data_IF_331431611064
#
_entry.id   IF_331431611064
#
_cell.length_a   1.000
_cell.length_b   1.000
_cell.length_c   1.000
_cell.angle_alpha   90.00
_cell.angle_beta   90.00
_cell.angle_gamma   90.00
#
_symmetry.space_group_name_H-M   'P 1'
#
loop_
_entity.id
_entity.type
_entity.pdbx_description
1 polymer ?
#
# COMPACT_ATOMS: atom_id res chain seq x y z
N UNK A 1 27.97 -12.30 9.40
CA UNK A 1 28.01 -11.75 8.15
C UNK A 1 29.06 -10.20 8.43
N UNK A 2 29.86 -10.27 7.43
CA UNK A 2 30.89 -9.14 7.67
C UNK A 2 30.16 -7.78 6.90
N UNK A 3 29.74 -6.77 7.29
CA UNK A 3 28.94 -5.65 6.52
C UNK A 3 29.91 -5.19 5.95
N UNK A 4 29.70 -4.54 5.19
CA UNK A 4 30.79 -3.11 4.08
C UNK A 4 30.98 -2.22 4.97
N UNK A 5 32.43 -2.10 5.00
CA UNK A 5 32.56 -0.88 5.94
C UNK A 5 32.39 0.63 5.02
N UNK A 6 30.95 1.53 5.77
CA UNK A 6 30.58 2.53 5.14
C UNK A 6 31.57 3.62 6.00
N UNK A 7 32.06 4.22 5.33
CA UNK A 7 32.96 5.50 5.94
C UNK A 7 31.83 6.27 6.17
N UNK A 8 32.27 6.47 7.75
CA UNK A 8 30.96 7.68 8.64
C UNK A 8 29.62 7.13 8.75
N UNK A 9 29.64 5.66 8.96
CA UNK A 9 28.76 5.41 10.11
C UNK A 9 29.51 4.25 10.98
N UNK A 10 29.19 4.34 12.12
CA UNK A 10 29.28 3.16 13.28
C UNK A 10 28.82 1.61 12.95
N UNK A 11 29.76 0.97 12.92
CA UNK A 11 29.26 -0.41 12.63
C UNK A 11 28.16 -1.04 13.33
N UNK A 12 28.44 -0.55 14.86
CA UNK A 12 26.98 -1.05 15.65
C UNK A 12 25.74 -0.64 15.22
N UNK A 13 25.97 0.99 14.98
CA UNK A 13 24.68 1.47 14.30
C UNK A 13 24.18 0.84 12.78
N UNK A 14 24.99 0.80 12.10
CA UNK A 14 24.70 0.12 10.79
C UNK A 14 23.73 -1.69 10.95
N UNK A 15 24.31 -2.21 12.19
CA UNK A 15 24.33 -3.40 11.96
C UNK A 15 22.77 -3.29 12.60
N UNK A 16 22.58 -2.54 13.60
CA UNK A 16 20.96 -2.06 13.94
C UNK A 16 20.16 -1.92 13.51
N UNK A 17 20.66 -0.71 11.97
CA UNK A 17 19.17 -0.86 10.77
C UNK A 17 19.34 -2.07 10.27
N UNK A 18 20.17 -3.02 9.84
CA UNK A 18 20.30 -4.01 8.76
C UNK A 18 19.64 -4.72 9.26
N UNK A 19 19.72 -5.16 10.66
CA UNK A 19 18.80 -6.43 11.60
C UNK A 19 16.90 -5.74 11.46
N UNK A 20 17.15 -4.95 11.74
CA UNK A 20 15.43 -3.95 12.08
C UNK A 20 15.19 -3.73 10.44
N UNK A 21 15.81 -3.87 9.51
CA UNK A 21 15.30 -3.68 8.13
C UNK A 21 14.84 -5.12 7.90
N UNK A 22 15.42 -6.12 7.84
CA UNK A 22 15.74 -7.17 7.71
C UNK A 22 14.29 -8.35 8.55
N UNK A 23 14.27 -7.83 10.17
CA UNK A 23 13.41 -7.92 10.93
C UNK A 23 11.65 -7.70 10.09
N UNK A 24 11.69 -6.58 9.65
CA UNK A 24 10.13 -5.50 9.16
C UNK A 24 10.17 -6.46 7.73
N UNK A 25 11.61 -6.69 6.84
CA UNK A 25 10.93 -7.46 5.63
C UNK A 25 10.47 -8.93 5.87
N UNK A 26 10.96 -10.02 6.99
CA UNK A 26 10.57 -10.94 7.28
C UNK A 26 9.20 -10.99 7.82
N UNK A 27 8.70 -10.13 8.78
CA UNK A 27 7.43 -9.48 9.12
C UNK A 27 6.46 -9.37 8.42
N UNK A 28 6.45 -8.41 7.09
CA UNK A 28 5.84 -8.43 6.50
C UNK A 28 5.43 -9.59 4.95
N UNK A 29 6.42 -10.26 4.60
CA UNK A 29 6.47 -11.73 3.70
C UNK A 29 5.88 -12.62 4.59
N UNK A 30 5.99 -12.72 6.10
CA UNK A 30 5.11 -13.67 7.16
C UNK A 30 3.75 -13.18 7.16
N UNK A 31 3.21 -11.98 7.03
CA UNK A 31 1.96 -11.73 7.19
C UNK A 31 1.44 -11.67 6.10
N UNK A 32 2.17 -11.40 4.39
CA UNK A 32 1.65 -11.43 3.63
C UNK A 32 1.07 -12.85 3.16
N UNK A 33 1.96 -14.13 3.73
CA UNK A 33 1.46 -15.49 3.53
C UNK A 33 0.46 -16.02 4.15
N UNK A 34 0.10 -15.66 5.80
CA UNK A 34 -1.13 -15.84 6.23
C UNK A 34 -2.12 -15.30 5.47
N UNK A 35 -1.76 -14.30 5.02
CA UNK A 35 -2.84 -13.31 4.44
C UNK A 35 -3.50 -13.73 3.51
N UNK A 36 -2.66 -14.10 2.38
CA UNK A 36 -3.00 -14.82 1.09
C UNK A 36 -3.34 -16.12 1.33
N UNK A 37 -3.06 -16.98 2.56
CA UNK A 37 -3.38 -18.32 2.60
C UNK A 37 -5.05 -18.08 3.55
N UNK A 38 -5.19 -17.35 3.99
CA UNK A 38 -6.55 -16.76 4.54
C UNK A 38 -7.54 -16.40 3.81
N UNK A 39 -6.84 -15.57 2.68
CA UNK A 39 -7.66 -15.31 1.62
C UNK A 39 -8.39 -16.38 0.70
N UNK A 40 -7.42 -17.30 0.27
CA UNK A 40 -7.96 -18.17 -0.32
C UNK A 40 -8.70 -19.21 -0.12
N UNK A 41 -8.80 -19.40 1.18
CA UNK A 41 -10.05 -20.63 2.25
C UNK A 41 -10.79 -19.68 2.03
N UNK A 42 -11.47 -18.06 2.42
CA UNK A 42 -12.15 -16.95 3.23
C UNK A 42 -13.58 -17.12 1.07
N UNK A 43 -12.19 -16.64 0.17
CA UNK A 43 -12.69 -16.34 -0.88
C UNK A 43 -13.35 -17.57 -1.69
N UNK A 44 -12.43 -19.21 -1.59
CA UNK A 44 -13.16 -20.46 -1.61
C UNK A 44 -14.90 -20.69 -1.28
N UNK A 45 -14.92 -20.61 0.08
CA UNK A 45 -16.28 -20.32 0.59
C UNK A 45 -17.09 -19.10 0.98
N UNK A 46 -16.57 -17.65 0.50
CA UNK A 46 -17.79 -16.78 0.30
C UNK A 46 -18.17 -16.81 -1.34
N UNK A 47 -18.05 -17.62 -2.35
CA UNK A 47 -17.45 -17.38 -3.35
C UNK A 47 -17.46 -15.84 -4.29
N UNK A 48 -17.30 -16.23 -5.57
CA UNK A 48 -17.53 -14.94 -6.55
C UNK A 48 -18.43 -13.78 -5.74
N UNK A 49 -19.00 -14.11 -5.55
CA UNK A 49 -20.72 -12.73 -5.36
C UNK A 49 -20.60 -12.78 -3.99
N UNK A 50 -20.80 -12.97 -3.25
CA UNK A 50 -20.18 -12.24 -1.47
C UNK A 50 -19.11 -12.13 -1.11
N UNK A 51 -17.64 -12.68 -2.11
CA UNK A 51 -16.49 -11.85 -2.01
C UNK A 51 -16.49 -10.36 -2.82
N UNK A 52 -17.39 -10.92 -4.17
CA UNK A 52 -17.65 -8.96 -4.47
C UNK A 52 -18.64 -8.01 -3.94
N UNK A 53 -19.40 -8.63 -2.90
CA UNK A 53 -19.92 -7.74 -1.98
C UNK A 53 -18.62 -6.92 -0.86
N UNK A 54 -18.32 -7.90 0.02
CA UNK A 54 -16.94 -7.79 0.60
C UNK A 54 -15.81 -6.53 0.39
N UNK A 55 -15.62 -6.95 -1.00
CA UNK A 55 -14.23 -6.69 -1.49
C UNK A 55 -14.76 -4.85 -2.38
N UNK A 56 -15.99 -5.03 -2.77
CA UNK A 56 -16.43 -3.87 -2.79
C UNK A 56 -16.85 -2.74 -1.91
N UNK A 57 -17.05 -3.58 -0.53
CA UNK A 57 -17.23 -2.55 -0.12
C UNK A 57 -16.00 -2.25 1.25
N UNK A 58 -15.57 -2.86 1.08
CA UNK A 58 -13.84 -2.79 1.69
C UNK A 58 -13.25 -1.69 1.13
N UNK A 59 -12.95 -1.58 -0.84
CA UNK A 59 -12.49 -0.63 -1.57
C UNK A 59 -13.07 0.85 -1.38
N UNK A 60 -14.67 0.59 -1.27
CA UNK A 60 -15.54 2.00 -0.96
C UNK A 60 -15.13 2.47 -0.06
N UNK A 61 -14.97 2.06 1.36
CA UNK A 61 -14.46 2.54 2.76
C UNK A 61 -13.10 2.81 2.55
N UNK A 62 -11.95 2.57 1.85
CA UNK A 62 -10.66 2.17 1.53
C UNK A 62 -10.54 3.80 1.07
N UNK A 63 -10.99 3.96 0.28
CA UNK A 63 -10.96 5.44 -0.39
C UNK A 63 -10.83 6.86 0.46
N UNK A 64 -11.13 6.75 1.86
CA UNK A 64 -11.44 7.45 2.83
C UNK A 64 -10.68 7.27 3.87
N UNK A 65 -9.74 6.18 3.22
CA UNK A 65 -8.46 6.04 4.38
C UNK A 65 -7.54 6.78 4.62
N UNK A 66 -7.15 7.35 3.64
CA UNK A 66 -6.36 9.03 3.44
C UNK A 66 -6.57 9.53 4.38
N UNK A 67 -8.29 10.03 4.69
CA UNK A 67 -8.92 11.02 5.36
C UNK A 67 -8.48 10.54 6.77
N UNK A 68 -8.76 9.63 6.89
CA UNK A 68 -8.60 8.66 8.42
C UNK A 68 -7.49 9.22 9.10
N UNK A 69 -6.25 9.03 7.97
CA UNK A 69 -4.74 8.96 8.53
C UNK A 69 -4.32 10.39 7.91
N UNK A 70 -4.99 10.99 8.12
CA UNK A 70 -4.83 12.70 7.50
C UNK A 70 -2.63 12.71 6.86
N UNK A 71 -2.61 11.84 6.19
CA UNK A 71 -0.85 12.01 6.24
C UNK A 71 -0.04 11.77 7.24
N UNK A 72 -0.60 11.63 8.36
CA UNK A 72 0.34 12.24 9.45
C UNK A 72 1.73 11.34 10.07
N UNK A 73 1.65 9.84 9.30
CA UNK A 73 2.29 9.22 9.89
C UNK A 73 4.06 9.75 9.87
N UNK A 74 4.34 9.87 8.07
CA UNK A 74 6.24 10.19 8.01
C UNK A 74 6.30 11.35 9.17
N UNK A 75 4.99 12.37 9.30
CA UNK A 75 5.71 13.40 10.40
C UNK A 75 5.77 13.24 11.81
N UNK A 76 4.69 12.21 12.22
CA UNK A 76 5.28 11.21 13.66
C UNK A 76 6.84 10.70 13.91
N UNK A 77 6.59 10.19 12.78
CA UNK A 77 8.26 9.65 12.99
C UNK A 77 9.28 10.38 13.30
N UNK A 78 9.17 11.77 12.12
CA UNK A 78 10.32 13.04 12.17
C UNK A 78 10.28 13.94 13.40
N UNK A 79 8.98 14.04 14.25
CA UNK A 79 8.65 15.13 14.93
C UNK A 79 9.29 14.22 16.28
N UNK A 80 9.23 12.72 16.11
CA UNK A 80 9.60 11.74 17.72
C UNK A 80 10.89 11.62 17.74
N UNK A 81 11.63 11.86 16.29
CA UNK A 81 13.04 11.69 16.46
C UNK A 81 13.54 12.92 16.42
N UNK A 82 12.95 13.96 16.38
CA UNK A 82 14.09 15.62 16.53
C UNK A 82 13.36 15.72 18.01
N UNK A 83 12.51 15.35 18.87
CA UNK A 83 11.89 15.93 19.90
C UNK A 83 11.58 14.76 21.07
N UNK A 84 12.84 14.08 21.05
CA UNK A 84 12.11 12.39 21.82
C UNK A 84 11.32 12.92 23.18
N UNK A 85 11.87 14.34 23.74
CA UNK A 85 11.58 14.81 25.44
C UNK A 85 9.70 15.20 25.10
N UNK A 86 9.39 15.40 23.58
CA UNK A 86 8.05 15.56 23.75
C UNK A 86 7.28 14.52 23.27
N UNK A 87 7.42 13.40 23.37
CA UNK A 87 6.91 12.31 23.18
C UNK A 87 5.12 12.02 23.23
N UNK A 88 5.10 11.92 24.53
CA UNK A 88 3.32 12.06 24.82
C UNK A 88 2.34 13.01 24.07
N UNK A 89 3.36 14.12 24.16
CA UNK A 89 2.43 15.62 23.15
C UNK A 89 2.65 15.20 22.04
N UNK A 90 3.16 14.51 21.46
CA UNK A 90 3.35 14.29 20.07
C UNK A 90 2.45 12.87 20.06
N UNK A 91 2.69 11.73 20.62
CA UNK A 91 1.77 10.60 20.15
C UNK A 91 0.39 11.02 20.90
N UNK A 92 -0.21 11.72 21.73
CA UNK A 92 -1.22 12.25 22.44
C UNK A 92 -2.14 13.24 21.03
N UNK A 93 -1.56 14.23 20.54
CA UNK A 93 -1.57 14.97 19.47
C UNK A 93 -2.15 14.62 18.42
N UNK A 94 -1.68 13.77 18.05
CA UNK A 94 -1.29 12.22 16.71
C UNK A 94 -2.49 11.76 17.06
N UNK A 95 -2.76 11.21 17.73
CA UNK A 95 -3.93 10.42 18.25
C UNK A 95 -5.18 10.46 17.91
N UNK A 96 -5.38 11.83 18.94
CA UNK A 96 -6.58 12.55 19.02
C UNK A 96 -6.81 13.19 17.64
N UNK A 97 -5.97 13.88 16.65
CA UNK A 97 -6.38 14.03 15.31
C UNK A 97 -7.07 13.18 14.57
N UNK A 98 -6.21 11.93 14.53
CA UNK A 98 -6.09 10.69 13.53
C UNK A 98 -7.92 9.93 14.40
N UNK A 99 -8.01 9.95 15.81
CA UNK A 99 -9.15 9.25 15.89
C UNK A 99 -10.42 10.55 15.60
N UNK A 100 -9.98 11.90 15.21
CA UNK A 100 -11.00 12.96 15.22
C UNK A 100 -11.53 12.74 13.27
N UNK A 101 -10.61 12.53 12.64
CA UNK A 101 -10.20 12.44 11.91
C UNK A 101 -11.38 11.40 11.41
N UNK A 102 -10.94 9.85 11.78
CA UNK A 102 -11.98 8.58 11.68
C UNK A 102 -13.26 8.57 12.12
N UNK A 103 -13.28 9.90 13.05
CA UNK A 103 -14.91 9.84 13.43
C UNK A 103 -16.14 10.81 12.27
N UNK A 104 -14.96 11.25 11.83
CA UNK A 104 -16.08 11.97 10.87
C UNK A 104 -15.90 11.53 9.38
N UNK A 105 -14.69 10.82 9.20
CA UNK A 105 -15.04 9.98 8.25
C UNK A 105 -16.85 9.28 8.16
N UNK A 106 -16.79 8.49 9.44
CA UNK A 106 -18.09 7.90 9.06
C UNK A 106 -19.46 8.53 8.54
N UNK A 107 -19.92 9.72 9.24
CA UNK A 107 -20.65 10.43 8.57
C UNK A 107 -20.17 10.83 7.16
N UNK A 108 -18.98 10.86 6.34
CA UNK A 108 -18.53 11.57 5.06
C UNK A 108 -18.97 10.35 4.53
N UNK A 109 -18.89 8.80 4.46
CA UNK A 109 -18.64 7.95 3.94
C UNK A 109 -20.47 7.29 3.82
N UNK A 110 -20.98 8.00 5.04
CA UNK A 110 -22.78 7.55 4.50
C UNK A 110 -22.90 8.80 3.89
N UNK A 111 -22.87 10.09 4.21
CA UNK A 111 -23.12 11.24 2.83
C UNK A 111 -23.23 10.28 1.28
N UNK A 112 -21.50 10.14 1.12
CA UNK A 112 -20.93 9.67 0.12
C UNK A 112 -22.06 8.62 -0.26
N UNK A 113 -22.25 7.69 0.11
CA UNK A 113 -23.16 6.41 0.33
C UNK A 113 -24.53 6.77 -0.40
N UNK A 114 -25.14 8.09 0.08
CA UNK A 114 -25.76 9.20 -0.44
C UNK A 114 -26.13 9.31 -1.73
N UNK A 115 -24.97 9.60 -2.16
CA UNK A 115 -24.97 10.43 -3.76
C UNK A 115 -25.05 9.49 -4.50
N UNK A 116 -23.71 8.52 -3.91
CA UNK A 116 -23.15 7.47 -4.85
C UNK A 116 -23.54 5.73 -4.28
N UNK A 117 -24.65 5.70 -4.51
CA UNK A 117 -25.24 4.43 -3.52
C UNK A 117 -24.32 3.02 -4.26
N UNK A 118 -23.75 1.82 -3.60
CA UNK A 118 -23.51 0.98 -4.54
C UNK A 118 -24.72 0.41 -4.53
N UNK A 119 -25.08 -0.35 -5.60
CA UNK A 119 -26.40 -1.43 -6.03
C UNK A 119 -26.15 -2.70 -5.28
N UNK A 120 -27.28 -3.06 -4.89
CA UNK A 120 -27.24 -4.04 -4.09
C UNK A 120 -26.39 -4.28 -3.00
N UNK A 121 -25.65 -3.06 -1.99
CA UNK A 121 -24.87 -3.96 -0.76
C UNK A 121 -25.42 -2.68 0.12
N UNK A 122 -25.71 -3.66 1.11
CA UNK A 122 -26.57 -2.92 2.27
C UNK A 122 -25.62 -1.96 3.15
N UNK A 123 -26.11 -0.79 3.32
CA UNK A 123 -25.63 -0.19 4.32
C UNK A 123 -24.99 0.23 5.28
N UNK A 124 -25.48 -1.39 6.06
CA UNK A 124 -24.95 -1.76 7.09
C UNK A 124 -23.60 -2.41 7.64
N UNK A 125 -23.06 -3.25 5.60
CA UNK A 125 -21.65 -3.39 5.87
C UNK A 125 -20.64 -2.17 5.72
N UNK A 126 -21.23 -1.26 4.84
CA UNK A 126 -20.43 -0.05 4.66
C UNK A 126 -20.33 0.60 6.47
N UNK A 127 -21.44 0.99 6.96
CA UNK A 127 -21.43 1.26 8.53
C UNK A 127 -20.21 0.72 9.14
N UNK A 128 -20.58 -0.98 9.32
CA UNK A 128 -19.54 -1.68 9.97
C UNK A 128 -18.15 -1.51 9.62
N UNK A 129 -17.58 -1.40 8.22
CA UNK A 129 -16.31 -1.21 7.81
C UNK A 129 -16.09 0.19 7.96
N UNK A 130 -16.70 1.33 8.10
CA UNK A 130 -16.39 2.58 8.25
C UNK A 130 -15.46 2.55 9.68
N UNK A 131 -15.49 2.09 10.64
CA UNK A 131 -15.19 1.63 11.86
C UNK A 131 -13.90 1.76 11.56
N UNK A 132 -13.04 1.00 10.68
CA UNK A 132 -11.64 0.65 10.19
C UNK A 132 -10.72 1.96 10.40
N UNK A 133 -11.29 3.42 9.73
CA UNK A 133 -10.86 4.12 9.95
C UNK A 133 -10.15 4.93 11.75
N UNK A 134 -11.28 4.40 12.37
CA UNK A 134 -11.66 4.78 14.13
C UNK A 134 -9.88 4.24 14.69
N UNK A 135 -9.98 2.55 14.14
CA UNK A 135 -8.92 2.22 14.68
C UNK A 135 -7.26 1.93 14.29
N UNK A 136 -7.69 2.75 13.39
CA UNK A 136 -6.03 3.20 12.51
C UNK A 136 -5.55 4.30 13.12
N UNK A 137 -6.32 5.01 14.19
CA UNK A 137 -5.52 6.07 14.93
C UNK A 137 -4.02 5.46 15.75
N UNK A 138 -4.18 3.89 16.39
CA UNK A 138 -3.43 3.40 17.33
C UNK A 138 -2.51 3.49 16.10
N UNK A 139 -2.11 3.36 14.86
CA UNK A 139 -1.17 3.52 14.21
C UNK A 139 0.28 4.53 14.34
N UNK A 140 0.20 5.73 15.44
CA UNK A 140 0.85 6.41 16.75
C UNK A 140 2.17 5.66 16.79
N UNK A 141 1.40 4.56 17.36
CA UNK A 141 2.53 3.73 18.33
C UNK A 141 3.58 2.56 17.07
N UNK A 142 3.05 2.37 15.96
CA UNK A 142 3.64 2.25 15.03
C UNK A 142 5.02 3.33 14.48
N UNK A 143 4.40 4.30 14.39
CA UNK A 143 5.39 5.68 14.33
C UNK A 143 6.16 5.74 15.11
N UNK A 144 6.05 5.21 16.49
CA UNK A 144 6.71 5.38 17.54
C UNK A 144 7.75 4.14 18.37
N UNK A 145 7.41 2.89 17.37
CA UNK A 145 8.42 2.13 17.39
C UNK A 145 9.55 1.87 16.20
N UNK A 146 9.29 2.41 15.35
CA UNK A 146 9.99 3.17 13.80
C UNK A 146 11.21 4.26 14.74
N UNK A 147 9.98 5.31 15.16
CA UNK A 147 11.33 6.55 15.56
C UNK A 147 12.44 5.61 16.45
N UNK A 148 12.48 4.95 17.27
CA UNK A 148 12.56 4.13 17.74
C UNK A 148 13.91 2.97 17.08
N UNK A 149 14.02 2.92 15.93
CA UNK A 149 14.39 1.83 15.62
C UNK A 149 13.62 0.39 16.06
N UNK A 150 12.99 0.21 16.49
CA UNK A 150 12.06 -1.10 17.76
C UNK A 150 11.38 -1.93 16.35
N UNK A 151 11.72 -1.75 15.23
CA UNK A 151 10.75 -2.50 14.17
C UNK A 151 9.97 -4.11 14.52
N UNK A 152 10.86 -4.26 15.28
CA UNK A 152 10.60 -6.29 15.99
C UNK A 152 9.38 -6.58 16.57
N UNK A 153 8.80 -4.92 17.39
CA UNK A 153 7.36 -4.79 18.43
C UNK A 153 6.54 -4.64 17.03
N UNK A 154 6.70 -4.25 16.04
CA UNK A 154 5.43 -3.75 15.17
C UNK A 154 5.59 -5.24 14.45
N UNK A 155 6.46 -6.13 14.23
CA UNK A 155 6.52 -7.35 13.24
C UNK A 155 5.78 -8.55 14.40
N UNK A 156 6.06 -7.80 15.83
CA UNK A 156 5.30 -9.28 16.52
C UNK A 156 3.66 -9.03 16.72
N UNK A 157 3.36 -8.08 16.87
CA UNK A 157 1.88 -7.20 16.92
C UNK A 157 1.23 -7.63 15.69
N UNK A 158 2.04 -7.42 14.27
CA UNK A 158 1.40 -7.60 13.24
C UNK A 158 1.44 -9.36 12.75
N UNK A 159 2.10 -10.10 13.53
CA UNK A 159 1.81 -11.26 12.92
C UNK A 159 0.97 -11.99 13.62
N UNK A 160 0.83 -11.92 15.08
CA UNK A 160 0.29 -12.24 16.30
C UNK A 160 -0.95 -11.57 15.50
N UNK A 161 -1.71 -10.57 15.54
CA UNK A 161 -2.76 -9.95 15.04
C UNK A 161 -2.91 -10.98 13.44
N UNK A 162 -2.49 -11.28 12.74
CA UNK A 162 -2.54 -11.82 11.08
C UNK A 162 -2.91 -13.44 11.64
N UNK A 163 -2.31 -13.86 12.58
CA UNK A 163 -2.78 -15.70 12.92
C UNK A 163 -3.98 -15.43 13.47
N UNK A 164 -3.98 -14.57 14.78
CA UNK A 164 -5.47 -14.99 15.39
C UNK A 164 -6.42 -14.39 14.29
N UNK A 165 -6.20 -13.35 13.75
CA UNK A 165 -7.19 -13.24 12.32
C UNK A 165 -7.94 -14.26 11.17
N UNK A 166 -6.39 -15.17 11.11
CA UNK A 166 -6.54 -16.41 9.90
C UNK A 166 -7.50 -17.57 11.09
N UNK A 167 -7.07 -17.34 12.47
CA UNK A 167 -8.21 -18.86 13.59
C UNK A 167 -9.74 -18.43 13.06
N UNK A 168 -9.77 -17.18 13.42
CA UNK A 168 -11.18 -16.68 13.44
C UNK A 168 -11.60 -16.61 12.51
N UNK A 169 -11.06 -16.34 11.22
CA UNK A 169 -11.83 -17.06 10.02
C UNK A 169 -11.79 -18.19 9.48
N UNK A 170 -10.94 -19.02 9.78
CA UNK A 170 -10.96 -20.22 9.96
C UNK A 170 -12.18 -21.20 10.23
N UNK A 171 -12.54 -20.40 11.87
CA UNK A 171 -13.79 -20.65 12.67
C UNK A 171 -14.74 -20.33 11.86
N UNK A 172 -15.00 -19.13 11.37
CA UNK A 172 -16.10 -18.89 10.87
C UNK A 172 -16.41 -19.57 9.33
N UNK A 173 -15.38 -20.21 8.73
CA UNK A 173 -15.44 -21.01 7.34
C UNK A 173 -15.59 -22.49 7.51
N UNK A 174 -15.41 -23.11 8.35
CA UNK A 174 -15.20 -24.31 8.47
C UNK A 174 -16.19 -25.37 10.01
N UNK A 175 -16.19 -24.35 10.95
CA UNK A 175 -16.77 -24.43 12.16
C UNK A 175 -18.51 -23.76 12.24
N UNK A 176 -18.39 -22.79 11.94
CA UNK A 176 -19.57 -21.87 11.95
C UNK A 176 -20.32 -22.06 10.52
N UNK A 177 -19.66 -22.05 9.88
CA UNK A 177 -20.43 -22.08 8.19
C UNK A 177 -21.24 -20.36 8.10
N UNK A 178 -20.40 -19.49 8.78
CA UNK A 178 -21.26 -18.27 8.92
C UNK A 178 -21.31 -17.89 7.65
N UNK A 179 -22.16 -16.72 7.79
CA UNK A 179 -22.82 -15.51 6.86
C UNK A 179 -21.69 -14.57 6.53
N UNK A 180 -22.29 -14.10 5.02
CA UNK A 180 -21.49 -12.89 4.82
C UNK A 180 -21.10 -11.96 5.98
N UNK A 181 -21.95 -11.45 6.62
CA UNK A 181 -21.71 -10.45 7.55
C UNK A 181 -20.85 -10.82 8.73
N UNK A 182 -20.42 -11.86 9.80
CA UNK A 182 -19.79 -12.04 9.96
C UNK A 182 -18.17 -12.23 9.60
N UNK A 183 -18.14 -11.98 8.12
CA UNK A 183 -16.60 -11.85 7.36
C UNK A 183 -16.65 -10.39 7.43
N UNK A 184 -17.41 -9.43 7.33
CA UNK A 184 -17.37 -7.64 7.82
C UNK A 184 -17.07 -7.60 8.83
N UNK A 185 -17.60 -8.23 10.42
CA UNK A 185 -16.88 -8.09 11.30
C UNK A 185 -15.63 -8.38 11.62
N UNK A 186 -15.10 -10.09 11.06
CA UNK A 186 -13.99 -10.24 11.17
C UNK A 186 -12.80 -9.40 10.57
N UNK A 187 -13.28 -8.61 9.27
CA UNK A 187 -12.51 -7.78 8.78
C UNK A 187 -12.03 -6.26 9.44
N UNK A 188 -13.52 -5.92 9.93
CA UNK A 188 -13.51 -4.73 11.10
C UNK A 188 -12.79 -5.03 12.04
N UNK A 189 -12.35 -6.12 13.06
CA UNK A 189 -11.93 -6.58 13.64
C UNK A 189 -10.50 -6.94 13.56
N UNK A 190 -10.19 -7.42 12.74
CA UNK A 190 -8.45 -7.20 12.29
C UNK A 190 -7.60 -5.75 12.51
N UNK A 191 -7.87 -4.90 12.01
CA UNK A 191 -8.01 -3.27 12.57
C UNK A 191 -8.22 -3.23 14.11
N UNK A 192 -8.82 -3.35 14.48
CA UNK A 192 -9.35 -3.26 16.03
C UNK A 192 -7.94 -4.23 16.49
N UNK A 193 -7.71 -5.45 16.08
CA UNK A 193 -6.53 -6.47 17.17
C UNK A 193 -5.42 -6.25 17.09
N UNK A 194 -4.69 -5.37 15.59
CA UNK A 194 -3.78 -4.91 15.87
C UNK A 194 -3.68 -3.69 16.60
N UNK A 195 -4.97 -3.03 16.44
CA UNK A 195 -4.91 -1.32 17.50
C UNK A 195 -4.40 -1.85 18.66
N UNK A 196 -5.25 -3.09 19.27
CA UNK A 196 -5.27 -3.52 20.65
C UNK A 196 -3.84 -3.88 21.08
N UNK A 197 -2.79 -4.58 19.56
CA UNK A 197 -1.54 -5.55 20.17
C UNK A 197 -0.66 -4.27 20.04
N UNK A 198 -0.85 -2.95 19.56
CA UNK A 198 0.08 -1.92 19.42
C UNK A 198 -0.09 -1.27 21.04
N UNK A 199 -1.06 -0.89 21.43
CA UNK A 199 -1.61 -0.72 22.93
C UNK A 199 -1.13 -1.61 24.05
N UNK A 200 -1.09 -2.60 23.68
CA UNK A 200 -0.89 -3.65 24.91
C UNK A 200 0.89 -4.04 24.78
N UNK A 201 1.58 -3.87 23.37
CA UNK A 201 2.87 -3.68 23.39
C UNK A 201 2.91 -2.33 23.81
N UNK A 202 2.93 -1.03 23.45
CA UNK A 202 3.47 0.22 24.10
C UNK A 202 3.50 0.39 25.75
N UNK A 203 2.54 -0.18 26.25
CA UNK A 203 2.32 -0.52 27.44
C UNK A 203 3.59 -1.17 28.57
N UNK A 204 3.43 -2.49 27.73
CA UNK A 204 4.52 -4.05 28.16
C UNK A 204 6.07 -2.98 27.93
N UNK A 205 6.23 -1.73 27.19
CA UNK A 205 7.56 -1.33 27.27
C UNK A 205 7.30 -0.48 28.44
N UNK A 206 6.75 -0.34 29.47
CA UNK A 206 6.70 0.63 30.52
C UNK A 206 6.37 2.16 30.13
N UNK A 207 5.42 2.30 29.02
CA UNK A 207 5.21 3.32 28.00
C UNK A 207 3.30 3.40 28.56
N UNK A 208 3.06 4.34 28.86
CA UNK A 208 1.10 4.56 28.91
C UNK A 208 0.61 5.50 28.12
N UNK A 209 -0.88 5.01 27.20
CA UNK A 209 -1.22 6.24 26.66
C UNK A 209 -2.05 7.01 27.32
N UNK A 210 -1.98 6.72 28.52
CA UNK A 210 -2.90 7.67 29.77
C UNK A 210 -1.97 8.79 30.58
N UNK A 211 -0.28 9.17 29.64
CA UNK A 211 0.30 10.21 29.81
C UNK A 211 0.13 11.17 28.67
N UNK A 212 -0.72 10.80 27.90
CA UNK A 212 -0.54 11.30 26.52
C UNK A 212 -1.28 12.64 26.50
N UNK A 213 -0.86 13.84 26.30
CA UNK A 213 -1.18 14.96 26.05
C UNK A 213 -1.28 15.92 24.62
N UNK A 214 -2.04 16.46 24.62
CA UNK A 214 -3.01 17.24 23.67
C UNK A 214 -2.30 18.74 23.59
N UNK A 215 -1.76 19.06 22.38
CA UNK A 215 -1.07 20.29 22.26
C UNK A 215 -1.41 20.98 20.96
N UNK A 216 -2.58 21.89 20.73
CA UNK A 216 -3.32 22.64 20.07
C UNK A 216 -1.94 23.52 18.99
N UNK A 217 -1.17 24.13 19.24
CA UNK A 217 -0.03 24.40 18.42
C UNK A 217 0.16 23.07 17.59
N UNK A 218 0.71 22.16 17.94
CA UNK A 218 1.63 21.16 17.52
C UNK A 218 0.47 20.35 16.37
N UNK A 219 -0.90 20.50 16.91
CA UNK A 219 -2.13 20.07 15.54
C UNK A 219 -2.53 20.99 14.93
N UNK A 220 -2.10 22.18 14.76
CA UNK A 220 -1.99 23.10 13.62
C UNK A 220 -1.09 23.13 12.79
N UNK A 221 0.31 22.85 13.22
CA UNK A 221 1.42 22.64 12.96
C UNK A 221 1.52 21.13 11.68
N UNK A 222 1.03 20.25 12.19
CA UNK A 222 1.09 19.18 11.94
C UNK A 222 -0.21 18.73 10.59
N UNK A 223 -1.33 19.56 10.77
CA UNK A 223 -2.39 19.69 9.69
C UNK A 223 -2.05 21.00 8.86
N UNK A 224 -1.51 21.71 9.21
CA UNK A 224 -0.97 22.56 8.00
C UNK A 224 0.69 21.75 7.23
N UNK A 225 1.18 20.58 7.40
CA UNK A 225 2.62 20.30 7.00
C UNK A 225 1.79 18.93 6.43
N UNK A 226 0.56 18.52 6.80
CA UNK A 226 0.16 17.45 6.25
C UNK A 226 -1.00 17.02 5.34
N UNK A 227 -1.55 18.78 4.99
CA UNK A 227 -2.82 18.74 4.05
C UNK A 227 -2.52 18.09 2.29
N UNK A 228 -1.45 18.74 2.16
CA UNK A 228 -0.68 17.96 0.55
C UNK A 228 -0.61 16.65 1.05
N UNK A 229 -0.32 15.79 1.59
CA UNK A 229 -0.22 14.31 1.78
C UNK A 229 -1.59 14.07 1.82
N UNK A 230 -2.09 14.67 2.06
CA UNK A 230 -4.21 13.99 2.65
C UNK A 230 -4.50 14.32 0.93
N UNK A 231 -4.35 14.99 0.35
CA UNK A 231 -4.98 15.29 -1.28
C UNK A 231 -3.90 13.91 -1.82
N UNK A 232 -2.59 13.70 -1.53
CA UNK A 232 -2.07 12.69 -2.14
C UNK A 232 -2.93 11.50 -2.01
N UNK A 233 -2.73 11.44 -0.88
CA UNK A 233 -3.24 9.85 -0.56
C UNK A 233 -4.78 9.66 -0.83
N UNK A 234 -5.30 10.53 -0.82
CA UNK A 234 -7.06 10.51 -1.81
C UNK A 234 -6.45 10.24 -3.23
N UNK A 235 -6.13 10.35 -4.06
CA UNK A 235 -5.53 10.52 -5.19
C UNK A 235 -4.71 8.56 -5.49
N UNK A 236 -4.34 8.30 -4.43
CA UNK A 236 -3.50 7.25 -4.05
C UNK A 236 -4.86 6.04 -4.22
N UNK A 237 -5.54 6.71 -3.00
CA UNK A 237 -7.05 5.59 -2.36
C UNK A 237 -7.82 5.35 -3.94
N UNK A 238 -8.22 6.52 -4.63
CA UNK A 238 -9.04 6.55 -5.76
C UNK A 238 -8.20 5.24 -6.88
N UNK A 239 -7.08 5.56 -7.40
CA UNK A 239 -6.26 5.09 -7.78
C UNK A 239 -5.95 3.33 -7.82
N UNK A 240 -5.74 3.11 -6.57
CA UNK A 240 -5.72 1.63 -6.24
C UNK A 240 -7.04 1.25 -5.36
N UNK A 241 -8.08 0.99 -5.96
CA UNK A 241 -9.22 0.97 -5.48
C UNK A 241 -11.08 1.31 -6.08
N UNK A 242 -10.51 2.15 -7.19
CA UNK A 242 -11.53 2.38 -8.10
C UNK A 242 -12.24 1.60 -8.82
N UNK A 243 -11.22 0.59 -9.53
CA UNK A 243 -11.30 -0.51 -10.27
C UNK A 243 -12.35 -1.60 -10.22
N UNK A 244 -12.43 -1.49 -8.48
CA UNK A 244 -13.16 -2.84 -7.96
C UNK A 244 -14.66 -2.49 -7.99
N UNK A 245 -14.45 -1.20 -7.72
CA UNK A 245 -16.09 0.09 -7.70
C UNK A 245 -16.43 0.10 -9.04
N UNK A 246 -15.91 0.64 -10.16
CA UNK A 246 -16.39 0.54 -11.18
C UNK A 246 -16.45 -0.68 -12.21
N UNK A 247 -15.75 -1.63 -11.69
CA UNK A 247 -16.48 -3.08 -12.96
C UNK A 247 -17.24 -3.66 -11.97
N UNK A 248 -17.81 -3.46 -10.67
CA UNK A 248 -19.37 -3.87 -10.11
C UNK A 248 -20.22 -3.11 -10.55
N UNK A 249 -20.50 -1.99 -10.77
CA UNK A 249 -21.02 -0.77 -11.28
C UNK A 249 -21.65 -0.56 -12.74
N UNK A 250 -20.40 -0.72 -13.48
CA UNK A 250 -20.44 -0.67 -15.19
C UNK A 250 -21.01 -2.37 -15.78
N UNK A 251 -20.98 -3.11 -14.87
CA UNK A 251 -21.44 -4.65 -15.23
C UNK A 251 -22.77 -5.13 -14.78
N UNK A 252 -23.06 -4.08 -13.48
CA UNK A 252 -24.11 -4.67 -12.89
C UNK A 252 -24.18 -5.34 -11.87
N UNK A 253 -25.25 -5.62 -11.28
CA UNK A 253 -25.19 -6.60 -10.19
C UNK A 253 -24.99 -8.04 -9.56
N UNK A 254 -25.58 -8.42 -10.77
CA UNK A 254 -24.77 -9.98 -10.64
C UNK A 254 -23.81 -10.02 -11.54
N UNK A 255 -23.19 -9.67 -12.62
CA UNK A 255 -21.99 -9.82 -12.91
C UNK A 255 -21.01 -9.00 -12.97
N UNK A 256 -21.56 -7.87 -12.16
CA UNK A 256 -20.24 -7.17 -11.97
C UNK A 256 -19.78 -7.69 -10.37
N UNK A 257 -20.56 -8.03 -9.25
CA UNK A 257 -20.65 -8.09 -7.92
C UNK A 257 -19.34 -9.46 -8.11
N UNK A 258 -20.02 -10.52 -9.17
CA UNK A 258 -18.72 -11.93 -9.18
C UNK A 258 -17.62 -11.14 -10.16
N UNK A 259 -17.68 -10.02 -10.56
CA UNK A 259 -16.51 -9.80 -11.09
C UNK A 259 -15.45 -9.44 -10.47
N UNK A 260 -15.87 -8.47 -9.77
CA UNK A 260 -15.21 -7.70 -8.80
C UNK A 260 -14.53 -8.89 -7.94
N UNK A 261 -15.51 -9.43 -6.99
CA UNK A 261 -15.10 -10.59 -5.94
C UNK A 261 -13.93 -11.40 -6.39
N UNK A 262 -13.83 -11.51 -7.76
CA UNK A 262 -12.77 -12.35 -8.60
C UNK A 262 -11.65 -11.47 -8.67
N UNK A 263 -12.02 -10.60 -9.73
CA UNK A 263 -10.86 -9.40 -9.74
C UNK A 263 -9.84 -8.85 -8.03
N UNK A 264 -10.41 -8.93 -6.92
CA UNK A 264 -10.47 -8.98 -5.97
C UNK A 264 -9.05 -10.01 -5.57
N UNK A 265 -8.70 -11.05 -6.04
CA UNK A 265 -8.33 -11.90 -6.05
C UNK A 265 -6.82 -11.44 -7.17
N UNK A 266 -7.28 -11.51 -8.00
CA UNK A 266 -5.92 -10.16 -9.04
C UNK A 266 -4.99 -9.85 -8.05
N UNK A 267 -5.97 -8.63 -7.79
CA UNK A 267 -5.01 -7.33 -6.97
C UNK A 267 -4.43 -8.30 -6.07
N UNK A 268 -5.26 -9.51 -5.19
CA UNK A 268 -3.80 -9.67 -4.06
C UNK A 268 -2.65 -10.02 -4.17
N UNK A 269 -2.45 -10.74 -5.80
CA UNK A 269 -1.50 -11.61 -5.69
C UNK A 269 -0.64 -10.51 -6.98
N UNK A 270 -1.09 -9.62 -7.63
CA UNK A 270 -0.43 -8.78 -8.24
C UNK A 270 0.36 -8.04 -7.30
N UNK A 271 -0.02 -7.05 -6.37
CA UNK A 271 0.13 -6.19 -5.75
C UNK A 271 1.15 -6.75 -4.50
N UNK A 272 1.02 -7.92 -4.33
CA UNK A 272 1.95 -8.62 -2.82
C UNK A 272 3.34 -8.20 -2.63
N UNK A 273 3.98 -7.57 -3.61
CA UNK A 273 5.74 -7.77 -3.29
C UNK A 273 5.07 -5.94 -3.65
N UNK A 274 4.55 -5.25 -3.58
CA UNK A 274 4.45 -3.85 -3.95
C UNK A 274 5.38 -3.35 -2.75
N UNK A 275 5.73 -3.73 -1.40
CA UNK A 275 6.60 -3.18 -0.38
C UNK A 275 7.66 -3.20 -0.62
N UNK A 276 7.86 -4.04 -1.39
CA UNK A 276 9.82 -4.18 -1.96
C UNK A 276 10.36 -3.19 -2.27
N UNK A 277 10.10 -2.17 -3.45
CA UNK A 277 10.35 -1.54 -3.90
C UNK A 277 10.59 -0.54 -3.12
N UNK A 278 9.79 0.31 -2.10
CA UNK A 278 9.48 0.81 -0.76
C UNK A 278 10.88 0.79 -0.11
N UNK A 279 11.32 -0.63 0.54
CA UNK A 279 11.94 -1.17 1.37
C UNK A 279 13.69 -0.58 0.93
N UNK A 280 13.81 -1.05 -0.23
CA UNK A 280 14.69 -1.26 -1.33
C UNK A 280 15.59 0.54 -1.37
N UNK A 281 14.39 0.73 -1.98
CA UNK A 281 14.86 2.50 -1.92
C UNK A 281 15.09 3.02 -0.57
N UNK A 282 14.08 3.24 0.31
CA UNK A 282 14.29 3.56 1.37
C UNK A 282 15.75 3.36 2.25
N UNK A 283 16.34 2.40 1.93
CA UNK A 283 18.01 1.58 2.13
C UNK A 283 18.98 2.61 0.88
N UNK A 284 18.42 2.37 0.23
CA UNK A 284 19.45 2.68 -0.75
C UNK A 284 20.23 4.26 -1.08
N UNK A 285 18.87 4.88 -1.24
CA UNK A 285 18.42 6.18 -1.90
C UNK A 285 19.41 7.52 -0.63
N UNK A 286 19.78 7.09 0.46
CA UNK A 286 20.49 8.06 1.15
C UNK A 286 21.77 7.83 0.60
N UNK A 287 22.35 6.76 0.69
CA UNK A 287 23.72 6.75 -0.16
C UNK A 287 23.63 7.25 -0.89
N UNK A 288 22.80 7.39 -2.57
CA UNK A 288 22.39 7.67 -3.56
C UNK A 288 22.62 9.23 -3.55
N UNK A 289 21.69 10.25 -2.61
CA UNK A 289 21.88 11.46 -2.74
C UNK A 289 23.30 11.80 -1.73
N UNK A 290 24.12 11.19 -1.45
CA UNK A 290 25.25 11.35 -0.64
C UNK A 290 26.43 11.81 -1.78
N UNK A 291 25.96 10.86 -3.04
CA UNK A 291 26.69 11.11 -4.11
C UNK A 291 26.74 12.23 -4.82
N UNK A 292 25.40 12.72 -5.31
CA UNK A 292 25.15 13.98 -5.70
C UNK A 292 25.88 15.19 -5.06
N UNK A 293 26.33 15.04 -3.63
CA UNK A 293 27.57 15.98 -3.34
C UNK A 293 28.96 16.34 -3.87
N UNK A 294 29.46 15.10 -3.92
CA UNK A 294 30.59 15.18 -3.97
C UNK A 294 30.79 14.74 -5.43
N UNK A 295 29.87 13.64 -6.44
CA UNK A 295 30.24 13.72 -7.68
C UNK A 295 28.84 13.31 -8.40
N UNK A 296 28.75 14.05 -9.73
CA UNK A 296 27.52 13.96 -9.97
C UNK A 296 27.65 12.73 -11.26
N UNK A 297 28.67 12.33 -11.54
CA UNK A 297 28.48 11.15 -12.56
C UNK A 297 28.13 10.40 -11.66
N UNK A 298 29.23 9.93 -11.05
CA UNK A 298 28.77 8.88 -9.65
C UNK A 298 27.05 8.45 -8.96
N UNK A 299 26.82 10.08 -9.24
CA UNK A 299 25.11 10.05 -8.51
C UNK A 299 24.13 9.61 -9.58
N UNK A 300 24.43 9.67 -11.07
CA UNK A 300 23.67 9.01 -12.25
C UNK A 300 23.90 7.57 -12.35
N UNK A 301 25.45 7.42 -12.47
CA UNK A 301 25.45 5.67 -12.00
C UNK A 301 24.59 5.19 -10.91
N UNK A 302 24.69 5.65 -9.85
CA UNK A 302 23.89 4.90 -9.02
C UNK A 302 22.55 5.40 -9.32
N UNK A 303 21.52 6.41 -9.59
CA UNK A 303 20.62 6.17 -10.20
C UNK A 303 19.82 5.86 -11.16
N UNK A 304 21.08 5.29 -11.98
CA UNK A 304 20.56 4.26 -13.30
C UNK A 304 20.26 2.96 -12.52
N UNK A 305 21.62 2.19 -12.21
CA UNK A 305 21.67 1.53 -11.27
C UNK A 305 20.24 0.89 -10.60
N UNK A 306 19.81 2.12 -9.47
CA UNK A 306 18.89 1.17 -8.84
C UNK A 306 17.43 1.43 -9.98
N UNK A 307 17.07 1.91 -10.79
CA UNK A 307 16.30 2.02 -11.80
C UNK A 307 16.51 0.43 -12.58
N UNK A 308 17.82 -0.18 -13.03
CA UNK A 308 17.52 -1.35 -13.56
C UNK A 308 17.29 -2.53 -12.16
N UNK A 309 18.07 -2.11 -11.03
CA UNK A 309 17.53 -2.95 -9.97
C UNK A 309 16.25 -3.37 -9.72
N UNK A 310 15.31 -1.98 -10.24
CA UNK A 310 14.26 -2.21 -10.01
C UNK A 310 12.99 -2.74 -10.87
N UNK A 311 13.49 -2.31 -12.52
CA UNK A 311 13.22 -3.33 -13.52
C UNK A 311 13.16 -4.85 -13.44
N UNK A 312 14.64 -5.18 -13.29
CA UNK A 312 14.76 -6.59 -13.24
C UNK A 312 13.94 -7.40 -12.25
N UNK A 313 14.19 -6.64 -10.94
CA UNK A 313 12.93 -7.23 -9.38
C UNK A 313 11.85 -7.76 -9.85
N UNK A 314 11.34 -6.45 -10.51
CA UNK A 314 9.31 -6.34 -11.10
C UNK A 314 9.53 -6.92 -12.05
N UNK A 315 10.40 -6.95 -13.09
CA UNK A 315 10.64 -8.40 -14.53
C UNK A 315 10.19 -9.73 -13.94
N UNK A 316 10.96 -10.20 -13.27
CA UNK A 316 11.41 -11.38 -12.47
C UNK A 316 10.07 -11.85 -11.78
N UNK A 317 9.53 -10.96 -10.72
CA UNK A 317 8.27 -11.33 -10.25
C UNK A 317 6.98 -11.17 -11.19
N UNK A 318 7.20 -10.07 -12.11
CA UNK A 318 5.47 -10.33 -12.66
C UNK A 318 5.85 -11.32 -13.65
N UNK A 319 6.92 -12.18 -14.54
CA UNK A 319 7.30 -13.46 -15.07
C UNK A 319 6.93 -14.63 -14.30
N UNK A 320 7.06 -14.37 -13.01
CA UNK A 320 7.29 -15.29 -12.21
C UNK A 320 5.80 -15.75 -11.57
N UNK A 321 4.96 -14.74 -11.69
CA UNK A 321 3.37 -14.56 -11.33
C UNK A 321 2.29 -15.19 -12.33
N UNK A 322 2.91 -13.94 -13.85
CA UNK A 322 2.47 -14.34 -14.40
C UNK A 322 2.31 -16.13 -15.14
N UNK A 323 3.34 -16.66 -15.09
CA UNK A 323 3.53 -17.83 -15.41
C UNK A 323 2.98 -18.93 -14.61
N UNK A 324 2.75 -18.36 -13.12
CA UNK A 324 2.56 -19.35 -11.93
C UNK A 324 0.76 -19.36 -11.64
N UNK A 325 0.74 -18.10 -12.27
CA UNK A 325 -1.39 -18.25 -12.44
C UNK A 325 -2.51 -18.65 -12.43
N UNK A 326 -2.13 -20.10 -13.67
CA UNK A 326 -2.87 -21.13 -13.88
C UNK A 326 -2.67 -21.74 -11.91
N UNK A 327 -1.58 -21.95 -11.82
CA UNK A 327 -1.12 -23.21 -10.52
C UNK A 327 -1.80 -22.32 -9.65
N UNK A 328 -1.44 -20.61 -9.13
CA UNK A 328 -2.26 -20.11 -7.96
C UNK A 328 -3.54 -20.43 -8.48
N UNK A 329 -4.26 -20.51 -9.63
CA UNK A 329 -6.27 -20.75 -9.09
C UNK A 329 -6.33 -22.32 -9.15
N UNK A 330 -5.59 -22.77 -9.55
CA UNK A 330 -6.05 -24.83 -8.92
C UNK A 330 -6.26 -24.61 -6.90
N UNK A 331 -5.81 -23.61 -6.38
CA UNK A 331 -6.41 -23.40 -4.98
C UNK A 331 -7.93 -22.71 -5.04
N UNK A 332 -8.10 -22.16 -6.28
CA UNK A 332 -9.72 -21.54 -6.33
C UNK A 332 -10.76 -22.50 -6.37
N UNK A 333 -11.78 -22.26 -6.22
CA UNK A 333 -12.84 -23.11 -6.97
C UNK A 333 -13.16 -22.56 -8.60
N UNK A 334 -13.62 -23.43 -9.15
CA UNK A 334 -14.19 -23.52 -10.79
C UNK A 334 -14.34 -21.74 -11.12
N UNK A 335 -15.46 -21.06 -10.46
CA UNK A 335 -15.92 -20.27 -10.68
C UNK A 335 -14.72 -18.80 -10.66
N UNK A 336 -13.49 -19.07 -10.09
CA UNK A 336 -12.73 -18.15 -9.92
C UNK A 336 -11.35 -17.87 -11.46
N UNK A 337 -11.35 -19.67 -12.22
CA UNK A 337 -10.09 -19.82 -12.92
C UNK A 337 -10.49 -18.85 -14.04
N UNK A 338 -11.53 -18.03 -14.22
CA UNK A 338 -11.36 -16.76 -15.37
C UNK A 338 -10.58 -15.79 -14.74
N UNK A 339 -10.25 -15.59 -13.36
CA UNK A 339 -8.81 -14.32 -12.95
C UNK A 339 -7.33 -14.78 -13.47
N UNK A 340 -7.27 -16.15 -14.00
CA UNK A 340 -5.79 -16.87 -14.03
C UNK A 340 -5.34 -15.68 -15.11
N UNK A 341 -6.17 -15.59 -16.28
CA UNK A 341 -5.55 -15.00 -17.38
C UNK A 341 -4.95 -13.69 -17.17
N UNK A 342 -6.56 -12.94 -16.01
CA UNK A 342 -6.57 -11.16 -15.81
C UNK A 342 -4.93 -10.91 -14.91
N UNK A 343 -4.59 -12.16 -13.75
CA UNK A 343 -3.42 -12.11 -13.37
C UNK A 343 -2.24 -12.00 -13.72
N UNK A 344 -2.15 -12.97 -15.03
CA UNK A 344 -1.27 -12.76 -15.84
C UNK A 344 -1.32 -11.38 -16.81
N UNK A 345 -1.89 -10.99 -16.96
CA UNK A 345 -1.68 -9.15 -16.84
C UNK A 345 -1.75 -8.26 -16.15
N UNK A 346 -2.34 -8.29 -15.54
CA UNK A 346 -2.36 -7.27 -14.08
C UNK A 346 -0.86 -7.38 -13.93
N UNK A 347 -0.43 -7.94 -13.37
CA UNK A 347 1.03 -8.12 -12.98
C UNK A 347 2.42 -7.83 -13.49
N UNK A 348 2.05 -7.06 -14.61
CA UNK A 348 2.91 -6.58 -15.53
C UNK A 348 3.14 -4.93 -15.05
N UNK A 349 2.20 -4.31 -14.53
CA UNK A 349 1.65 -3.48 -14.18
C UNK A 349 2.58 -3.03 -12.92
N UNK A 350 3.29 -4.18 -12.20
CA UNK A 350 4.23 -3.81 -11.14
C UNK A 350 5.73 -3.46 -11.44
N UNK A 351 5.94 -3.50 -12.40
CA UNK A 351 7.22 -2.89 -13.14
C UNK A 351 7.08 -1.00 -13.22
N UNK A 352 6.09 -0.64 -13.30
CA UNK A 352 5.74 0.31 -13.23
C UNK A 352 5.31 1.16 -11.87
N UNK A 353 5.09 0.59 -11.00
CA UNK A 353 5.08 0.48 -9.56
C UNK A 353 6.25 0.18 -8.91
N UNK A 354 7.13 -0.35 -9.33
CA UNK A 354 9.11 -0.49 -8.44
C UNK A 354 8.89 0.96 -9.49
N UNK A 355 9.17 1.20 -10.50
CA UNK A 355 10.28 2.38 -11.51
C UNK A 355 8.96 3.39 -10.51
N UNK A 356 7.93 3.61 -10.81
CA UNK A 356 6.75 4.78 -9.55
C UNK A 356 7.93 5.40 -8.44
N UNK A 357 7.67 4.38 -7.76
CA UNK A 357 8.61 4.38 -6.24
C UNK A 357 9.85 4.95 -5.83
N UNK A 358 10.78 4.27 -7.03
CA UNK A 358 12.35 4.67 -7.03
C UNK A 358 12.40 6.11 -7.90
N UNK A 359 11.39 6.43 -9.01
CA UNK A 359 11.20 8.00 -9.44
C UNK A 359 10.51 9.06 -8.23
N UNK A 360 9.65 8.46 -7.69
CA UNK A 360 9.04 8.96 -6.64
C UNK A 360 10.04 9.87 -5.30
N UNK A 361 10.83 9.40 -5.09
CA UNK A 361 12.09 9.44 -3.81
C UNK A 361 12.62 10.53 -4.72
N UNK A 362 13.62 10.65 -5.90
CA UNK A 362 14.11 11.27 -6.98
C UNK A 362 13.65 12.26 -6.28
N UNK A 363 11.99 12.70 -7.51
CA UNK A 363 11.36 13.44 -7.56
C UNK A 363 11.64 14.72 -6.16
N UNK A 364 11.05 14.08 -5.11
CA UNK A 364 10.67 14.47 -3.62
C UNK A 364 12.50 15.20 -3.48
N UNK A 365 13.37 14.76 -3.54
CA UNK A 365 15.00 15.01 -3.47
C UNK A 365 14.96 15.94 -3.72
N UNK A 366 14.72 16.18 -5.18
CA UNK A 366 14.82 17.48 -6.13
C UNK A 366 13.86 18.56 -6.02
N UNK A 367 12.95 18.71 -5.29
CA UNK A 367 11.86 19.18 -4.74
C UNK A 367 10.97 19.26 -5.55
N UNK A 368 10.71 18.47 -6.71
CA UNK A 368 9.49 18.47 -7.72
C UNK A 368 8.13 17.65 -6.78
N UNK A 369 8.09 17.90 -5.50
CA UNK A 369 6.87 17.55 -4.74
C UNK A 369 5.49 18.06 -5.51
N UNK A 370 5.42 18.61 -6.15
CA UNK A 370 4.13 18.90 -6.99
C UNK A 370 3.77 17.63 -8.06
N UNK A 371 4.73 17.32 -8.53
CA UNK A 371 4.96 16.67 -10.25
C UNK A 371 4.56 15.41 -9.20
N UNK A 372 5.27 14.61 -8.27
CA UNK A 372 4.65 13.40 -7.36
C UNK A 372 3.33 13.45 -7.21
N UNK A 373 2.33 14.54 -7.30
CA UNK A 373 1.02 14.61 -7.08
C UNK A 373 0.48 14.41 -8.41
N UNK A 374 0.73 15.32 -8.98
CA UNK A 374 0.48 15.33 -10.39
C UNK A 374 0.47 14.22 -11.19
N UNK A 375 1.52 13.25 -11.34
CA UNK A 375 1.55 11.96 -11.94
C UNK A 375 0.36 11.31 -11.57
N UNK A 376 0.06 11.26 -10.17
CA UNK A 376 -0.87 9.99 -9.82
C UNK A 376 -1.70 10.28 -9.68
N UNK A 377 -2.30 11.56 -9.76
CA UNK A 377 -3.91 12.47 -10.16
C UNK A 377 -3.77 11.88 -11.92
N UNK A 378 -2.72 12.43 -12.86
CA UNK A 378 -2.82 12.10 -13.76
C UNK A 378 -3.27 10.68 -14.42
N UNK A 379 -2.52 9.60 -13.68
CA UNK A 379 -3.07 8.00 -13.30
C UNK A 379 -4.15 7.49 -13.18
N UNK A 380 -4.44 8.44 -12.23
CA UNK A 380 -6.16 8.05 -11.99
C UNK A 380 -7.04 8.66 -12.66
N UNK A 381 -6.85 9.61 -13.33
CA UNK A 381 -8.08 9.70 -14.58
C UNK A 381 -8.06 8.77 -15.96
N UNK A 382 -6.61 8.36 -16.08
CA UNK A 382 -6.72 7.77 -17.28
C UNK A 382 -6.83 6.51 -16.88
N UNK A 383 -6.88 5.99 -15.70
CA UNK A 383 -7.47 4.77 -15.38
C UNK A 383 -9.18 4.42 -15.32
N UNK A 384 -9.60 5.54 -14.46
CA UNK A 384 -11.11 5.76 -14.59
C UNK A 384 -11.59 6.32 -16.15
N UNK A 385 -11.04 7.05 -17.13
CA UNK A 385 -11.58 7.08 -18.65
C UNK A 385 -11.41 5.45 -19.12
N UNK A 386 -9.87 4.65 -18.89
CA UNK A 386 -10.09 3.50 -19.50
C UNK A 386 -10.82 2.37 -18.93
N UNK A 387 -11.16 2.57 -17.72
CA UNK A 387 -12.27 1.69 -17.39
C UNK A 387 -13.71 1.80 -17.99
N UNK A 388 -14.17 3.08 -17.67
CA UNK A 388 -14.90 3.27 -18.74
C UNK A 388 -15.01 2.71 -20.15
N UNK A 389 -14.47 2.58 -20.77
CA UNK A 389 -14.05 2.00 -22.47
C UNK A 389 -13.91 0.78 -22.17
N UNK A 390 -13.14 0.09 -21.73
CA UNK A 390 -13.09 -1.62 -21.60
C UNK A 390 -13.70 -2.09 -21.02
N UNK A 391 -14.22 -1.87 -19.61
CA UNK A 391 -14.77 -2.78 -18.97
C UNK A 391 -16.09 -3.19 -19.49
N UNK A 392 -16.92 -2.48 -20.39
CA UNK A 392 -18.05 -3.02 -20.87
C UNK A 392 -18.04 -3.73 -21.82
N UNK A 393 -16.70 -4.12 -22.68
CA UNK A 393 -16.28 -4.74 -24.22
C UNK A 393 -15.53 -5.80 -23.25
N UNK A 394 -14.37 -5.89 -22.40
CA UNK A 394 -13.63 -7.12 -21.65
C UNK A 394 -14.12 -7.78 -20.15
N UNK A 395 -14.85 -6.25 -19.53
CA UNK A 395 -14.94 -6.78 -18.42
C UNK A 395 -13.88 -6.78 -17.20
N UNK A 396 -13.33 -8.00 -16.52
CA UNK A 396 -12.00 -7.75 -15.52
C UNK A 396 -10.74 -8.04 -16.25
N UNK A 397 -10.56 -8.11 -17.85
CA UNK A 397 -9.55 -7.95 -18.46
C UNK A 397 -9.66 -6.31 -18.60
N UNK A 398 -10.50 -5.68 -19.15
CA UNK A 398 -10.43 -4.59 -19.32
C UNK A 398 -9.68 -3.56 -18.34
N UNK A 399 -10.12 -4.15 -17.37
CA UNK A 399 -9.83 -3.58 -15.96
C UNK A 399 -8.34 -3.40 -15.72
N UNK A 400 -7.64 -4.99 -15.85
CA UNK A 400 -6.93 -4.75 -15.63
C UNK A 400 -5.84 -4.11 -16.65
N UNK A 401 -5.97 -4.37 -17.87
CA UNK A 401 -5.29 -3.57 -18.95
C UNK A 401 -5.44 -2.08 -18.49
N UNK A 402 -6.66 -1.25 -18.55
CA UNK A 402 -6.61 -0.03 -18.10
C UNK A 402 -5.65 0.30 -16.68
N UNK A 403 -5.55 -0.74 -15.46
CA UNK A 403 -4.60 -0.02 -14.69
C UNK A 403 -2.89 -0.16 -14.82
N UNK A 404 -2.86 -1.48 -15.65
CA UNK A 404 -0.83 -1.60 -16.19
C UNK A 404 -1.35 -0.12 -17.28
N UNK A 405 -1.96 0.45 -18.11
CA UNK A 405 -1.47 1.65 -18.98
C UNK A 405 -1.81 2.43 -18.12
N UNK A 406 -2.95 3.11 -16.92
CA UNK A 406 -3.00 3.95 -15.98
C UNK A 406 -1.27 4.17 -15.11
N UNK A 407 -0.85 2.68 -14.82
CA UNK A 407 0.78 2.69 -14.05
C UNK A 407 1.66 3.22 -15.31
N UNK A 408 1.35 2.81 -16.13
CA UNK A 408 2.55 3.15 -17.30
C UNK A 408 2.79 5.10 -17.68
N UNK A 409 1.42 5.52 -17.67
CA UNK A 409 1.09 6.69 -18.18
C UNK A 409 1.33 7.76 -16.95
N UNK A 410 0.85 7.18 -15.54
CA UNK A 410 1.57 8.03 -14.50
C UNK A 410 3.15 8.09 -14.23
N UNK A 411 3.97 6.89 -14.42
CA UNK A 411 5.14 6.78 -14.23
C UNK A 411 6.23 7.36 -15.16
N UNK A 412 5.58 7.57 -16.29
CA UNK A 412 6.35 8.48 -17.59
C UNK A 412 5.96 9.49 -18.08
N UNK A 413 4.93 10.24 -17.29
CA UNK A 413 4.60 11.68 -17.68
C UNK A 413 5.65 12.25 -17.38
N UNK A 414 6.41 11.99 -16.37
CA UNK A 414 8.01 12.84 -16.55
C UNK A 414 8.57 13.06 -17.17
N UNK A 415 8.60 12.43 -18.41
CA UNK A 415 9.35 12.49 -19.90
C UNK A 415 8.92 13.62 -20.58
N UNK A 416 7.73 14.23 -20.50
CA UNK A 416 7.25 14.80 -21.36
C UNK A 416 7.55 16.59 -20.36
N UNK A 417 7.96 16.48 -19.40
CA UNK A 417 8.55 17.61 -18.18
C UNK A 417 10.06 17.62 -18.60
N UNK A 418 10.81 18.79 -19.57
CA UNK A 418 11.69 19.14 -19.47
C UNK A 418 12.85 18.77 -18.52
N UNK A 419 12.59 19.03 -17.29
CA UNK A 419 13.08 19.42 -15.97
C UNK A 419 13.65 17.42 -15.67
N UNK A 420 12.81 16.92 -15.48
CA UNK A 420 12.76 15.48 -15.60
C UNK A 420 12.70 14.90 -16.36
N UNK A 421 12.59 15.25 -17.91
CA UNK A 421 13.04 14.09 -18.84
C UNK A 421 14.39 13.26 -18.76
N UNK A 422 15.60 13.89 -18.43
CA UNK A 422 16.44 12.88 -18.11
C UNK A 422 16.28 11.53 -16.88
N UNK A 423 15.87 11.91 -16.36
CA UNK A 423 15.04 10.83 -15.22
C UNK A 423 14.26 9.54 -16.14
N UNK A 424 13.58 10.73 -16.58
CA UNK A 424 12.19 9.67 -17.56
C UNK A 424 13.03 8.76 -18.89
N UNK A 425 14.23 9.20 -19.25
CA UNK A 425 14.89 8.45 -20.33
C UNK A 425 15.81 7.86 -19.37
N UNK A 426 16.40 7.35 -18.29
CA UNK A 426 17.14 6.71 -17.34
C UNK A 426 16.24 5.39 -17.33
N UNK A 427 14.67 5.69 -16.82
CA UNK A 427 14.06 4.94 -16.81
C UNK A 427 13.40 3.64 -18.08
N UNK A 428 13.07 4.50 -19.30
CA UNK A 428 13.06 3.84 -20.72
C UNK A 428 14.65 2.87 -20.74
N UNK A 429 15.45 3.30 -20.81
CA UNK A 429 16.96 2.69 -20.32
C UNK A 429 17.23 1.55 -19.84
N UNK A 430 16.52 1.15 -18.79
CA UNK A 430 16.35 0.14 -17.66
C UNK A 430 15.16 -0.52 -18.13
N UNK A 431 13.94 -0.28 -18.90
CA UNK A 431 12.82 -1.32 -19.21
C UNK A 431 13.58 -1.78 -20.43
N UNK A 432 13.84 -0.99 -21.30
CA UNK A 432 14.09 -1.56 -22.45
C UNK A 432 15.74 -2.48 -22.53
N UNK A 433 16.25 -2.92 -21.05
CA UNK A 433 17.37 -3.18 -20.73
C UNK A 433 18.74 -2.89 -21.79
N UNK A 434 18.55 -1.53 -22.06
CA UNK A 434 19.79 -1.30 -22.86
C UNK A 434 20.80 -0.98 -21.77
N UNK A 435 20.51 -0.27 -20.50
CA UNK A 435 21.67 -0.02 -19.68
C UNK A 435 22.42 -1.03 -19.36
N UNK A 436 21.66 -2.29 -18.88
CA UNK A 436 22.28 -3.99 -18.73
C UNK A 436 22.92 -4.57 -20.23
N UNK A 437 22.59 -4.34 -21.08
CA UNK A 437 23.85 -4.52 -23.02
C UNK A 437 24.93 -3.61 -22.71
N UNK A 438 24.89 -2.30 -22.51
CA UNK A 438 25.90 -1.65 -22.32
C UNK A 438 26.90 -1.89 -21.63
N UNK A 439 26.57 -2.44 -20.33
CA UNK A 439 27.37 -2.73 -18.82
C UNK A 439 28.08 -4.31 -19.68
N UNK A 440 27.28 -4.97 -20.20
CA UNK A 440 27.87 -6.52 -20.84
C UNK A 440 29.01 -6.43 -21.91
N UNK A 441 28.42 -5.68 -23.09
CA UNK A 441 29.28 -5.45 -24.54
C UNK A 441 30.55 -4.25 -24.19
N UNK A 442 30.75 -3.44 -23.09
CA UNK A 442 31.26 -2.55 -22.54
C UNK A 442 32.88 -3.38 -21.68
N UNK A 443 32.85 -3.85 -21.55
CA UNK A 443 33.98 -5.15 -21.17
C UNK A 443 33.98 -6.04 -22.27
#
# INVERSE_FOLDING_TARGET
>A
MKLPIIKGFDEAALKKYFVNTGLLMIGRIGSLAIKMATSIYVANYLLPEKNGVLSTSTAYVFLFAALAGLGLDSFIVKELHQFPKKRDTILGTSFLLKSTAGIICIPLIFLAWQIFPLSNIAYSIILILSFTGLFQSFTVVDAYFQSEVQSKYIMQVQIAGNVISALIKFLLVFVFKAELIYFVYAYTFDILLVSVGYFLMYNRKGRSVFTWNYDKELAKKLLKLSWPLIISGIMVSVYMKIDTIMLKEILGDDIGTKASGTYATVVMFSEALNFIPVVIVSSLFPAILNARRDDPERYQKRLQNLFDLMVWLSLAFALFIAVASPLIYKFYKPEFIAAAPVLAVHVWGSIFVFLGVASGQFLIAEGFNKLTFIRTGFGAVINIALNFLLIPTMGMMGTAIATVIAYFSATFLIIFIPKTRPQGIMMLKSLFLVSAFQKIFKR
#
